data_IF_805804824410
#
_entry.id   IF_805804824410
#
_cell.length_a   1.000
_cell.length_b   1.000
_cell.length_c   1.000
_cell.angle_alpha   90.00
_cell.angle_beta   90.00
_cell.angle_gamma   90.00
#
_symmetry.space_group_name_H-M   'P 1'
#
loop_
_entity.id
_entity.type
_entity.pdbx_description
1 polymer ?
#
# COMPACT_ATOMS: atom_id res chain seq x y z
N UNK A 1 14.25 4.07 6.98
CA UNK A 1 14.03 2.78 5.98
C UNK A 1 12.27 3.08 6.21
N UNK A 2 11.95 3.06 4.66
CA UNK A 2 10.44 3.27 4.25
C UNK A 2 10.10 1.45 4.17
N UNK A 3 8.77 0.95 4.31
CA UNK A 3 8.42 -0.30 3.85
C UNK A 3 6.49 0.12 3.43
N UNK A 4 6.24 -0.56 2.18
CA UNK A 4 5.35 -0.79 1.90
C UNK A 4 4.65 -1.98 1.83
N UNK A 5 3.48 -2.24 2.43
CA UNK A 5 2.40 -3.30 2.57
C UNK A 5 1.74 -3.14 1.30
N UNK A 6 1.82 -4.52 0.60
CA UNK A 6 1.23 -5.14 -1.02
C UNK A 6 0.62 -5.84 -0.85
N UNK A 7 -0.42 -5.60 -1.40
CA UNK A 7 -1.86 -6.93 -1.32
C UNK A 7 -1.21 -7.53 -2.44
N UNK A 8 -1.10 -9.40 -2.37
CA UNK A 8 -1.01 -10.66 -3.17
C UNK A 8 -1.81 -10.43 -4.39
N UNK A 9 -1.96 -9.51 -5.15
CA UNK A 9 -2.34 -9.67 -6.56
C UNK A 9 -2.19 -8.76 -7.78
N UNK A 10 -3.19 -8.33 -8.36
CA UNK A 10 -1.92 -7.13 -9.98
C UNK A 10 -1.62 -5.79 -9.24
N UNK A 11 -2.00 -5.80 -7.90
CA UNK A 11 -0.79 -4.58 -7.18
C UNK A 11 0.17 -5.09 -6.88
N UNK A 12 0.81 -6.57 -6.60
CA UNK A 12 2.32 -7.08 -6.41
C UNK A 12 2.68 -7.42 -8.21
N UNK A 13 2.13 -7.41 -9.09
CA UNK A 13 2.41 -7.40 -10.58
C UNK A 13 2.78 -6.11 -10.80
N UNK A 14 2.08 -5.45 -10.61
CA UNK A 14 2.33 -4.02 -11.12
C UNK A 14 3.62 -3.48 -9.87
N UNK A 15 3.47 -3.59 -9.48
CA UNK A 15 5.07 -3.72 -8.29
C UNK A 15 6.37 -3.42 -9.23
N UNK A 16 6.05 -5.11 -9.39
CA UNK A 16 7.42 -5.38 -10.36
C UNK A 16 7.79 -5.49 -11.70
N UNK A 17 6.60 -4.86 -12.36
CA UNK A 17 6.34 -4.09 -13.23
C UNK A 17 6.92 -2.69 -13.52
N UNK A 18 6.83 -2.25 -12.29
CA UNK A 18 7.34 -0.66 -12.03
C UNK A 18 9.01 -1.01 -11.76
N UNK A 19 9.08 -1.70 -11.08
CA UNK A 19 10.35 -2.15 -10.51
C UNK A 19 11.64 -2.33 -11.41
N UNK A 20 10.51 -3.24 -12.33
CA UNK A 20 11.53 -3.43 -13.59
C UNK A 20 11.97 -2.03 -14.89
N UNK A 21 10.93 -1.49 -14.87
CA UNK A 21 10.98 -0.06 -15.66
C UNK A 21 11.61 0.83 -15.32
N UNK A 22 11.58 1.05 -13.97
CA UNK A 22 12.37 2.11 -13.47
C UNK A 22 13.65 2.53 -13.86
N UNK A 23 14.68 1.89 -14.24
CA UNK A 23 15.85 2.07 -14.89
C UNK A 23 15.30 2.62 -16.59
N UNK A 24 14.65 2.37 -17.36
CA UNK A 24 14.23 3.07 -18.18
C UNK A 24 13.78 4.96 -18.44
N UNK A 25 12.68 4.38 -16.77
CA UNK A 25 12.02 5.87 -16.94
C UNK A 25 12.93 6.52 -16.38
N UNK A 26 14.12 6.52 -15.65
CA UNK A 26 15.27 7.08 -15.14
C UNK A 26 16.36 6.70 -16.24
N UNK A 27 16.16 6.68 -17.49
CA UNK A 27 17.11 7.35 -18.51
C UNK A 27 18.62 6.15 -18.37
N UNK A 28 18.60 5.18 -17.91
CA UNK A 28 19.82 4.46 -17.30
C UNK A 28 20.01 3.22 -18.40
N UNK A 29 18.70 3.03 -18.91
CA UNK A 29 18.89 2.48 -20.05
C UNK A 29 17.53 2.44 -21.20
N UNK A 30 17.59 1.92 -22.44
CA UNK A 30 16.77 2.09 -22.96
C UNK A 30 15.41 1.27 -23.38
N UNK A 31 15.82 -0.18 -22.78
CA UNK A 31 15.26 -0.91 -22.08
C UNK A 31 15.14 -1.95 -21.12
N UNK A 32 14.29 -2.38 -20.48
CA UNK A 32 14.91 -2.97 -19.63
C UNK A 32 15.36 -4.15 -19.05
N UNK A 33 15.97 -4.86 -20.21
CA UNK A 33 16.30 -6.16 -20.23
C UNK A 33 17.51 -5.33 -20.31
N UNK A 34 18.23 -4.49 -20.72
CA UNK A 34 19.53 -4.05 -20.64
C UNK A 34 20.14 -3.53 -19.47
N UNK A 35 19.22 -3.60 -18.12
CA UNK A 35 19.93 -3.15 -16.99
C UNK A 35 19.98 -4.57 -15.93
N UNK A 36 21.71 -4.44 -16.17
CA UNK A 36 22.37 -5.68 -15.54
C UNK A 36 22.03 -6.19 -13.82
N UNK A 37 21.81 -5.10 -13.58
CA UNK A 37 21.58 -5.28 -11.85
C UNK A 37 19.97 -5.31 -11.72
N UNK A 38 18.88 -5.88 -12.46
CA UNK A 38 17.79 -5.98 -12.11
C UNK A 38 16.97 -7.29 -12.64
N UNK A 39 16.09 -7.94 -11.26
CA UNK A 39 15.73 -9.30 -11.08
C UNK A 39 15.20 -9.88 -13.47
N UNK A 40 15.00 -8.70 -13.84
CA UNK A 40 14.59 -9.34 -15.19
C UNK A 40 15.29 -9.67 -15.98
N UNK A 41 16.46 -9.85 -16.04
CA UNK A 41 17.12 -11.35 -16.38
C UNK A 41 16.89 -12.49 -15.94
N UNK A 42 16.35 -12.87 -14.97
CA UNK A 42 16.16 -14.36 -14.62
C UNK A 42 14.55 -14.60 -15.06
N UNK A 43 13.92 -13.59 -15.52
CA UNK A 43 11.98 -13.51 -16.40
C UNK A 43 12.34 -13.92 -17.74
N UNK A 44 14.14 -13.47 -18.20
CA UNK A 44 14.17 -13.89 -19.69
C UNK A 44 14.30 -15.86 -20.01
N UNK A 45 14.13 -15.71 -21.39
CA UNK A 45 14.36 -17.50 -21.85
C UNK A 45 16.21 -17.38 -21.62
N UNK A 46 16.68 -19.04 -21.26
CA UNK A 46 17.40 -19.11 -20.65
C UNK A 46 18.21 -18.89 -19.78
N UNK A 47 17.77 -17.84 -18.54
CA UNK A 47 18.11 -17.13 -17.72
C UNK A 47 18.64 -18.34 -16.76
N UNK A 48 20.00 -17.95 -16.64
CA UNK A 48 20.37 -19.22 -15.15
C UNK A 48 19.73 -18.85 -14.37
N UNK A 49 19.09 -19.73 -13.61
CA UNK A 49 17.59 -19.69 -12.80
C UNK A 49 18.72 -19.37 -11.71
N UNK A 50 18.51 -17.90 -10.48
CA UNK A 50 18.88 -17.51 -9.41
C UNK A 50 17.66 -18.34 -8.60
N UNK A 51 17.89 -19.57 -7.52
CA UNK A 51 16.86 -19.59 -7.07
C UNK A 51 16.23 -19.32 -6.29
N UNK A 52 16.68 -18.56 -5.72
CA UNK A 52 16.36 -17.10 -4.91
C UNK A 52 15.15 -16.05 -5.28
N UNK A 53 15.23 -16.13 -6.05
CA UNK A 53 13.69 -15.33 -6.84
C UNK A 53 12.64 -16.42 -7.26
N UNK A 54 11.45 -15.91 -6.48
CA UNK A 54 10.44 -16.03 -6.80
C UNK A 54 9.78 -16.42 -8.16
N UNK A 55 10.12 -16.24 -9.44
CA UNK A 55 9.64 -15.96 -10.46
C UNK A 55 8.74 -16.89 -10.86
N UNK A 56 8.38 -18.17 -10.49
CA UNK A 56 7.30 -19.08 -10.44
C UNK A 56 6.14 -18.37 -10.26
N UNK A 57 6.03 -17.72 -9.12
CA UNK A 57 4.71 -17.06 -8.08
C UNK A 57 4.61 -15.87 -8.84
N UNK A 58 5.71 -15.24 -9.58
CA UNK A 58 5.10 -13.74 -10.67
C UNK A 58 3.96 -14.50 -11.92
N UNK A 59 4.62 -15.73 -12.25
CA UNK A 59 4.10 -16.37 -13.83
C UNK A 59 2.65 -17.51 -13.18
N UNK A 60 2.22 -17.57 -11.84
CA UNK A 60 0.89 -18.34 -11.53
C UNK A 60 -0.01 -17.33 -11.97
N UNK A 61 0.49 -15.67 -10.97
CA UNK A 61 -0.41 -14.76 -10.94
C UNK A 61 -0.53 -14.14 -11.79
N UNK A 62 0.37 -14.11 -13.20
CA UNK A 62 -0.37 -13.77 -14.78
C UNK A 62 -1.12 -15.44 -15.25
N UNK A 63 -1.39 -16.20 -14.65
CA UNK A 63 -1.92 -17.08 -15.09
C UNK A 63 -1.34 -18.10 -16.39
N UNK A 64 0.00 -18.02 -16.24
CA UNK A 64 0.97 -18.39 -16.88
C UNK A 64 1.29 -19.74 -17.10
N UNK A 65 0.90 -20.79 -17.98
CA UNK A 65 0.91 -22.20 -18.31
C UNK A 65 2.85 -22.26 -18.70
N UNK A 66 2.99 -23.44 -18.03
CA UNK A 66 4.62 -23.44 -18.99
C UNK A 66 4.97 -23.11 -20.12
N UNK A 67 4.74 -23.16 -21.11
CA UNK A 67 5.13 -22.84 -22.50
C UNK A 67 5.16 -21.31 -22.68
N UNK A 68 5.88 -20.72 -23.00
CA UNK A 68 6.60 -19.44 -23.33
C UNK A 68 5.76 -18.51 -22.26
N UNK A 69 6.40 -18.87 -21.02
CA UNK A 69 6.27 -17.91 -19.74
C UNK A 69 7.16 -16.38 -19.92
N UNK A 70 8.47 -16.48 -20.13
CA UNK A 70 9.07 -15.24 -20.74
C UNK A 70 8.64 -14.52 -21.15
N UNK A 71 8.27 -14.76 -22.50
CA UNK A 71 7.59 -14.20 -23.45
C UNK A 71 6.65 -13.80 -23.36
N UNK A 72 5.23 -14.19 -22.87
CA UNK A 72 4.42 -13.75 -21.98
C UNK A 72 4.94 -12.64 -20.62
N UNK A 73 5.30 -12.98 -19.79
CA UNK A 73 5.69 -12.00 -18.97
C UNK A 73 6.77 -10.56 -19.50
N UNK A 74 7.13 -11.12 -20.41
CA UNK A 74 8.20 -9.57 -21.44
C UNK A 74 6.64 -8.89 -22.12
N UNK A 75 5.93 -9.52 -22.78
CA UNK A 75 4.32 -8.90 -23.43
C UNK A 75 3.95 -8.09 -22.12
N UNK A 76 3.48 -8.95 -21.24
CA UNK A 76 2.85 -7.98 -19.83
C UNK A 76 3.78 -7.24 -19.58
N UNK A 77 4.48 -6.89 -19.56
CA UNK A 77 5.81 -6.21 -19.42
C UNK A 77 5.68 -4.59 -19.33
N UNK A 78 5.69 -4.56 -21.06
CA UNK A 78 5.40 -3.70 -22.17
C UNK A 78 3.78 -2.89 -22.30
N UNK A 79 3.23 -3.83 -21.74
CA UNK A 79 1.65 -3.30 -21.25
C UNK A 79 1.89 -1.80 -20.50
N UNK A 80 1.26 -0.73 -20.71
CA UNK A 80 0.63 0.45 -19.90
C UNK A 80 0.63 0.11 -18.33
N UNK A 81 1.34 0.65 -17.21
CA UNK A 81 0.63 0.57 -16.24
C UNK A 81 -0.42 1.21 -15.61
N UNK A 82 -1.32 0.49 -14.92
CA UNK A 82 -2.24 1.71 -14.49
C UNK A 82 -2.23 3.10 -13.60
N UNK A 83 -2.80 3.76 -14.03
CA UNK A 83 -2.34 4.91 -13.53
C UNK A 83 -2.78 5.52 -12.27
N UNK A 84 -3.19 4.28 -11.13
CA UNK A 84 -3.10 4.54 -10.20
C UNK A 84 -1.79 4.30 -9.24
N UNK A 85 -0.73 3.17 -9.91
CA UNK A 85 0.31 2.89 -9.92
C UNK A 85 1.65 3.70 -9.95
N UNK A 86 1.36 4.59 -11.08
CA UNK A 86 2.00 5.60 -11.34
C UNK A 86 1.90 6.86 -10.27
N UNK A 87 0.33 7.35 -10.04
CA UNK A 87 0.08 7.96 -9.01
C UNK A 87 0.37 7.56 -8.10
N UNK A 88 0.68 6.42 -7.48
CA UNK A 88 1.18 5.55 -5.91
C UNK A 88 2.55 6.04 -5.59
N UNK A 89 3.53 6.28 -6.77
CA UNK A 89 4.82 6.12 -6.81
C UNK A 89 5.23 7.41 -6.82
N UNK A 90 4.57 8.49 -7.27
CA UNK A 90 5.25 9.99 -7.46
C UNK A 90 5.04 10.91 -6.74
N UNK A 91 3.89 10.31 -5.70
CA UNK A 91 3.78 10.63 -4.42
C UNK A 91 5.21 11.21 -3.65
N UNK A 92 5.32 12.43 -3.38
CA UNK A 92 5.84 12.57 -1.96
C UNK A 92 6.20 12.01 -0.90
N UNK A 93 4.52 11.35 -0.62
CA UNK A 93 4.22 10.69 1.05
C UNK A 93 3.89 9.50 -0.02
N UNK A 94 4.49 8.53 0.31
CA UNK A 94 4.19 6.94 -0.05
C UNK A 94 3.13 6.62 0.64
N UNK A 95 2.06 6.25 0.56
CA UNK A 95 0.79 5.15 1.93
C UNK A 95 1.81 4.11 1.66
N UNK A 96 2.00 3.50 3.14
CA UNK A 96 2.24 2.46 3.93
C UNK A 96 1.63 1.12 3.43
N UNK A 97 0.26 1.31 2.46
CA UNK A 97 -0.21 0.03 1.80
C UNK A 97 -0.75 0.26 0.68
N UNK A 98 0.12 -0.94 0.32
CA UNK A 98 -0.38 -0.52 -1.54
C UNK A 98 -1.44 -1.70 -1.83
N UNK A 99 -2.92 -1.65 -2.07
CA UNK A 99 -3.97 -2.66 -2.49
C UNK A 99 -5.82 -2.08 -2.65
N UNK A 100 -6.26 -2.94 -2.84
CA UNK A 100 -7.80 -2.48 -3.16
C UNK A 100 -8.36 -1.69 -1.60
N UNK A 101 -9.50 -0.81 -1.37
CA UNK A 101 -9.92 -0.57 -0.61
C UNK A 101 -10.30 -1.84 0.31
N UNK A 102 -10.61 -2.99 -0.06
CA UNK A 102 -10.74 -4.28 1.20
C UNK A 102 -9.96 -4.33 2.03
N UNK A 103 -8.82 -4.30 1.37
CA UNK A 103 -7.32 -4.94 1.77
C UNK A 103 -7.24 -3.96 2.72
N UNK A 104 -7.14 -2.51 2.26
CA UNK A 104 -6.49 -1.27 3.04
C UNK A 104 -7.26 -1.34 4.76
N UNK A 105 -8.96 -1.59 4.32
CA UNK A 105 -9.62 -1.72 5.40
C UNK A 105 -8.81 -2.66 6.32
N UNK A 106 -9.28 -4.22 5.73
CA UNK A 106 -8.34 -5.60 6.28
C UNK A 106 -7.32 -4.83 7.34
N UNK A 107 -6.59 -4.59 6.74
CA UNK A 107 -4.49 -4.46 7.18
C UNK A 107 -5.30 -2.96 8.52
N UNK A 108 -5.97 -2.47 8.05
CA UNK A 108 -5.94 -1.41 9.14
C UNK A 108 -6.71 -2.15 10.83
N UNK A 109 -7.62 -2.92 10.21
CA UNK A 109 -8.87 -3.35 11.35
C UNK A 109 -7.41 -4.16 12.45
N UNK A 110 -6.68 -5.39 11.43
CA UNK A 110 -6.30 -6.29 12.00
C UNK A 110 -4.53 -5.51 12.54
N UNK A 111 -4.02 -4.50 12.50
CA UNK A 111 -3.30 -4.08 12.78
C UNK A 111 -3.56 -2.72 13.98
N UNK A 112 -4.62 -2.00 14.06
CA UNK A 112 -5.51 -0.95 14.98
C UNK A 112 -4.84 -2.22 16.17
N UNK A 113 -4.82 -2.92 16.84
CA UNK A 113 -4.37 -3.51 17.91
C UNK A 113 -2.87 -3.48 18.30
N UNK A 114 -2.41 -3.31 17.25
CA UNK A 114 -0.75 -3.32 17.41
C UNK A 114 -0.44 -1.43 18.09
N UNK A 115 0.37 -1.21 19.03
CA UNK A 115 1.41 -0.34 19.82
C UNK A 115 1.55 0.73 18.44
N UNK A 116 0.61 1.86 18.19
CA UNK A 116 1.45 3.16 17.50
C UNK A 116 2.70 3.37 17.87
N UNK A 117 3.85 3.34 16.89
CA UNK A 117 5.33 3.85 17.61
C UNK A 117 5.17 5.17 16.92
N UNK A 118 5.48 5.90 17.97
CA UNK A 118 5.59 7.41 17.22
C UNK A 118 6.86 8.03 16.84
N UNK A 119 7.73 7.03 16.91
CA UNK A 119 9.38 7.43 16.23
C UNK A 119 8.73 7.10 14.99
N UNK A 120 8.22 6.16 13.91
CA UNK A 120 7.74 5.87 12.57
C UNK A 120 6.52 6.30 12.15
N UNK A 121 7.18 7.59 11.52
CA UNK A 121 5.86 8.61 10.70
C UNK A 121 4.87 7.79 10.01
N UNK A 122 5.23 6.73 9.21
CA UNK A 122 3.99 5.71 9.16
C UNK A 122 2.88 5.02 9.75
N UNK A 123 3.06 4.99 11.15
CA UNK A 123 2.61 4.43 12.04
C UNK A 123 1.17 5.29 12.47
N UNK A 124 1.34 6.53 11.97
CA UNK A 124 -0.03 7.56 11.46
C UNK A 124 -0.95 7.09 10.78
N UNK A 125 -0.96 6.58 10.04
CA UNK A 125 -1.46 6.20 8.72
C UNK A 125 -2.61 4.73 9.46
N UNK A 126 -2.09 4.47 10.39
CA UNK A 126 -3.13 3.80 11.67
C UNK A 126 -3.50 3.89 12.79
N UNK A 127 -3.58 5.74 12.83
CA UNK A 127 -4.54 6.40 13.57
C UNK A 127 -6.21 6.76 13.24
N UNK A 128 -6.45 6.80 14.06
CA UNK A 128 -7.95 6.94 13.85
C UNK A 128 -8.20 8.40 13.14
N UNK A 129 -9.16 8.81 12.62
CA UNK A 129 -9.61 10.17 11.85
C UNK A 129 -10.54 10.82 13.21
N UNK A 130 -10.43 11.57 12.55
CA UNK A 130 -11.51 12.66 14.06
C UNK A 130 -12.84 12.08 13.94
N UNK A 131 -12.92 11.97 12.49
CA UNK A 131 -14.37 11.26 11.91
C UNK A 131 -14.44 10.08 12.43
N UNK A 132 -13.44 8.74 12.76
CA UNK A 132 -14.03 7.69 13.16
C UNK A 132 -13.84 7.63 14.68
N UNK A 133 -13.04 8.70 15.37
CA UNK A 133 -13.25 9.09 16.89
C UNK A 133 -14.94 9.55 16.85
N UNK A 134 -15.01 10.72 16.46
CA UNK A 134 -16.34 10.68 16.74
C UNK A 134 -17.88 9.94 16.47
N UNK A 135 -17.23 9.32 15.45
CA UNK A 135 -18.64 8.38 15.39
C UNK A 135 -18.58 6.87 15.78
N UNK A 136 -17.10 6.65 16.31
CA UNK A 136 -17.13 5.58 17.68
C UNK A 136 -17.89 6.30 18.80
N UNK A 137 -17.15 7.14 19.19
CA UNK A 137 -17.50 7.90 20.71
C UNK A 137 -19.44 8.45 20.80
N UNK A 138 -19.64 8.93 19.34
CA UNK A 138 -21.30 8.73 19.06
C UNK A 138 -22.27 7.55 19.42
N UNK A 139 -21.61 6.59 19.02
CA UNK A 139 -22.16 4.90 18.59
C UNK A 139 -22.15 4.40 20.33
N UNK A 140 -21.15 4.40 20.56
CA UNK A 140 -20.95 3.76 22.08
C UNK A 140 -21.80 4.81 23.25
N UNK A 141 -22.01 6.07 23.22
CA UNK A 141 -22.75 6.52 23.99
C UNK A 141 -24.32 7.24 23.60
N UNK A 142 -24.56 6.31 22.12
CA UNK A 142 -26.13 6.56 21.80
C UNK A 142 -26.36 8.32 22.06
N UNK A 143 -25.58 8.66 21.42
CA UNK A 143 -25.42 10.32 21.09
C UNK A 143 -25.44 11.15 19.75
N UNK A 144 -25.89 11.67 19.49
CA UNK A 144 -25.72 12.64 18.25
C UNK A 144 -24.73 13.37 18.29
N UNK A 145 -23.95 13.12 16.99
CA UNK A 145 -22.39 14.30 16.87
C UNK A 145 -22.26 16.08 17.29
N UNK A 146 -24.01 16.04 17.07
CA UNK A 146 -24.02 17.86 17.50
C UNK A 146 -24.17 17.89 19.01
N UNK A 147 -24.02 17.16 19.66
CA UNK A 147 -24.38 16.64 21.36
C UNK A 147 -22.63 16.41 22.27
N UNK A 148 -21.86 15.71 20.84
CA UNK A 148 -20.25 15.50 21.18
C UNK A 148 -19.75 16.89 21.42
N UNK A 149 -20.43 17.92 20.00
CA UNK A 149 -19.31 18.99 19.41
C UNK A 149 -20.09 20.80 19.93
N UNK A 150 -20.71 20.07 21.35
CA UNK A 150 -21.85 21.34 21.44
C UNK A 150 -21.02 21.97 22.70
N UNK A 151 -20.55 22.97 22.37
CA UNK A 151 -19.62 23.77 23.55
C UNK A 151 -20.73 24.80 24.33
N UNK A 152 -20.75 24.54 25.76
CA UNK A 152 -21.44 25.64 26.87
C UNK A 152 -20.15 26.19 27.89
N UNK A 153 -20.25 28.15 27.99
CA UNK A 153 -19.16 28.16 28.71
C UNK A 153 -19.53 27.60 30.03
N UNK A 154 -18.53 27.18 31.06
CA UNK A 154 -18.60 26.70 32.26
C UNK A 154 -19.37 25.11 32.82
N UNK A 155 -19.59 24.62 31.51
CA UNK A 155 -20.44 22.78 31.53
C UNK A 155 -18.84 22.03 30.65
N UNK A 156 -19.18 21.24 31.53
CA UNK A 156 -17.75 20.04 31.05
C UNK A 156 -18.92 19.33 29.98
N UNK A 157 -18.42 18.86 29.10
CA UNK A 157 -18.64 17.84 28.04
C UNK A 157 -18.00 16.30 28.06
N UNK A 158 -18.38 15.44 28.68
CA UNK A 158 -17.60 14.58 28.89
C UNK A 158 -17.20 13.74 27.64
N UNK A 159 -18.23 13.29 26.78
CA UNK A 159 -17.76 12.84 25.52
C UNK A 159 -17.38 13.83 24.91
N UNK A 160 -17.22 14.80 24.73
CA UNK A 160 -15.89 16.10 24.02
C UNK A 160 -14.88 15.76 24.73
N UNK A 161 -14.64 15.60 25.34
CA UNK A 161 -13.38 15.45 26.66
C UNK A 161 -12.40 13.97 26.40
N UNK A 162 -13.83 13.45 26.19
CA UNK A 162 -13.25 12.14 25.41
C UNK A 162 -12.88 12.13 24.33
N UNK A 163 -13.46 12.84 23.21
CA UNK A 163 -13.17 13.02 21.76
C UNK A 163 -11.33 13.08 22.22
N UNK A 164 -11.41 14.46 22.54
CA UNK A 164 -10.43 15.20 22.37
C UNK A 164 -9.44 14.39 22.96
N UNK A 165 -8.78 13.65 24.28
CA UNK A 165 -8.63 12.57 24.74
C UNK A 165 -7.94 11.67 23.71
N UNK A 166 -9.03 10.64 23.30
CA UNK A 166 -8.72 9.98 21.78
C UNK A 166 -8.45 10.74 20.35
N UNK A 167 -8.36 11.84 20.47
CA UNK A 167 -7.70 12.62 18.99
C UNK A 167 -5.67 12.73 19.53
N UNK A 168 -5.40 12.67 20.90
CA UNK A 168 -4.18 12.54 21.50
C UNK A 168 -3.47 14.31 21.50
N UNK A 169 -4.79 14.34 22.17
CA UNK A 169 -3.89 16.24 22.66
C UNK A 169 -3.86 16.56 23.96
#
# INVERSE_FOLDING_TARGET
YKSVLVEESNYLLELVRYIHFNPVKSNLVDTPEKYRWSSIQNYQINSKSNNWIAKNFVFQLLGLKENYKSKKYLSFLYQDAPDEIYAFYEKENIKPIMGSKIFQTWVKEELSASKINSEIPESNFFTPSLDDILASVCMKYQIKQEQVLKVRRGVSNIHRDLAIYLCGF
#
